data_IF_524937338904
#
_entry.id   IF_524937338904
#
_cell.length_a   1.000
_cell.length_b   1.000
_cell.length_c   1.000
_cell.angle_alpha   90.00
_cell.angle_beta   90.00
_cell.angle_gamma   90.00
#
_symmetry.space_group_name_H-M   'P 1'
#
loop_
_entity.id
_entity.type
_entity.pdbx_description
1 polymer ?
#
# COMPACT_ATOMS: atom_id res chain seq x y z
N UNK A 1 -7.67 24.49 -4.54
CA UNK A 1 -8.74 23.39 -4.54
C UNK A 1 -9.75 23.41 -5.49
N UNK A 2 -10.28 24.79 -5.41
CA UNK A 2 -11.42 25.35 -6.31
C UNK A 2 -11.28 24.83 -8.12
N UNK A 3 -10.05 25.18 -8.35
CA UNK A 3 -9.87 25.23 -9.77
C UNK A 3 -10.19 23.15 -10.12
N UNK A 4 -9.82 22.43 -9.24
CA UNK A 4 -9.94 21.09 -9.39
C UNK A 4 -11.06 20.74 -9.28
N UNK A 5 -11.99 21.06 -8.62
CA UNK A 5 -13.62 21.26 -8.00
C UNK A 5 -14.02 21.64 -9.04
N UNK A 6 -14.00 22.61 -10.19
CA UNK A 6 -14.68 23.20 -10.91
C UNK A 6 -14.31 22.64 -12.46
N UNK A 7 -12.88 21.82 -12.19
CA UNK A 7 -12.78 20.92 -13.47
C UNK A 7 -13.39 19.20 -13.39
N UNK A 8 -13.83 19.17 -12.24
CA UNK A 8 -15.10 18.01 -12.02
C UNK A 8 -13.93 17.02 -11.35
N UNK A 9 -13.23 17.24 -10.18
CA UNK A 9 -12.60 16.57 -9.21
C UNK A 9 -13.62 15.61 -8.56
N UNK A 10 -13.59 13.79 -8.89
CA UNK A 10 -14.62 12.92 -8.00
C UNK A 10 -14.44 12.89 -6.43
N UNK A 11 -12.85 13.77 -5.77
CA UNK A 11 -12.94 12.99 -4.41
C UNK A 11 -11.83 13.89 -4.03
N UNK A 12 -11.21 14.29 -2.58
CA UNK A 12 -10.35 14.24 -1.83
C UNK A 12 -9.54 13.14 -1.28
N UNK A 13 -8.71 12.88 -0.81
CA UNK A 13 -7.81 12.72 -0.03
C UNK A 13 -7.63 13.18 1.39
N UNK A 14 -8.24 13.37 2.27
CA UNK A 14 -7.12 14.18 3.49
C UNK A 14 -6.75 13.48 4.67
N UNK A 15 -5.67 13.79 5.29
CA UNK A 15 -5.38 13.13 6.93
C UNK A 15 -5.53 14.24 7.85
N UNK A 16 -5.89 15.42 7.47
CA UNK A 16 -6.08 16.05 8.71
C UNK A 16 -7.83 16.41 9.02
N UNK A 17 -7.97 16.67 10.19
CA UNK A 17 -9.48 16.65 10.61
C UNK A 17 -10.04 18.37 10.20
N UNK A 18 -8.76 19.07 10.23
CA UNK A 18 -9.71 20.51 10.61
C UNK A 18 -9.80 20.76 8.96
N UNK A 19 -8.47 19.78 7.60
CA UNK A 19 -8.81 20.22 6.44
C UNK A 19 -10.16 19.71 6.10
N UNK A 20 -10.49 18.42 6.12
CA UNK A 20 -11.58 17.83 6.19
C UNK A 20 -13.07 18.42 6.78
N UNK A 21 -12.82 19.08 7.80
CA UNK A 21 -13.98 20.19 7.83
C UNK A 21 -14.21 21.36 7.12
N UNK A 22 -13.18 21.63 6.55
CA UNK A 22 -13.14 23.18 6.15
C UNK A 22 -13.49 22.72 4.14
N UNK A 23 -13.02 21.23 4.04
CA UNK A 23 -13.50 20.82 2.46
C UNK A 23 -14.80 20.66 2.74
N UNK A 24 -15.56 20.06 3.70
CA UNK A 24 -16.78 19.81 4.00
C UNK A 24 -17.81 21.32 3.80
N UNK A 25 -17.43 22.16 4.25
CA UNK A 25 -18.09 23.36 5.02
C UNK A 25 -17.72 24.41 3.73
N UNK A 26 -16.93 24.21 2.68
CA UNK A 26 -16.79 25.32 1.75
C UNK A 26 -17.38 24.21 0.19
N UNK A 27 -17.03 22.94 0.19
CA UNK A 27 -17.52 22.34 -0.90
C UNK A 27 -18.03 20.47 -0.67
N UNK A 28 -19.47 21.29 -0.04
CA UNK A 28 -20.28 20.16 0.57
C UNK A 28 -20.86 18.62 -0.51
N UNK A 29 -20.33 19.00 -1.76
CA UNK A 29 -20.80 17.54 -2.50
C UNK A 29 -19.96 16.88 -3.24
N UNK A 30 -18.54 17.35 -2.48
CA UNK A 30 -16.99 16.77 -2.17
C UNK A 30 -16.92 15.95 -2.02
N UNK A 31 -16.78 14.54 -2.53
CA UNK A 31 -16.61 13.46 -1.74
C UNK A 31 -15.10 13.83 -0.71
N UNK A 32 -15.03 13.69 0.26
CA UNK A 32 -13.65 13.06 1.16
C UNK A 32 -13.77 11.76 1.70
N UNK A 33 -12.20 11.38 1.17
CA UNK A 33 -11.85 9.97 1.66
C UNK A 33 -10.66 10.28 3.12
N UNK A 34 -11.29 9.45 4.19
CA UNK A 34 -9.72 9.30 5.39
C UNK A 34 -8.20 8.57 4.82
N UNK A 35 -7.50 9.55 4.86
CA UNK A 35 -6.34 8.75 4.18
C UNK A 35 -5.79 7.65 4.77
N UNK A 36 -4.51 7.08 4.26
CA UNK A 36 -3.93 5.85 5.21
C UNK A 36 -3.00 6.38 6.54
N UNK A 37 -2.93 7.66 6.35
CA UNK A 37 -2.13 8.19 7.09
C UNK A 37 -2.63 8.57 8.82
N UNK A 38 -4.16 8.67 8.50
CA UNK A 38 -4.86 8.77 9.87
C UNK A 38 -4.86 7.68 10.48
N UNK A 39 -4.01 6.71 10.34
CA UNK A 39 -3.76 5.05 11.02
C UNK A 39 -4.68 4.51 11.56
N UNK A 40 -6.30 4.54 10.55
CA UNK A 40 -7.33 3.58 11.17
C UNK A 40 -6.91 2.20 11.13
N UNK A 41 -6.77 1.66 12.21
CA UNK A 41 -6.64 0.53 12.56
C UNK A 41 -7.85 -0.34 13.22
N UNK A 42 -8.91 0.22 12.95
CA UNK A 42 -10.35 -0.39 14.09
C UNK A 42 -11.63 0.27 13.72
N UNK A 43 -12.78 -0.32 13.97
CA UNK A 43 -14.18 0.21 13.91
C UNK A 43 -14.56 1.20 14.74
N UNK A 44 -13.63 1.69 15.84
CA UNK A 44 -13.78 3.00 16.67
C UNK A 44 -13.62 4.26 15.18
N UNK A 45 -12.34 4.01 15.08
CA UNK A 45 -11.89 5.41 14.31
C UNK A 45 -12.56 5.25 13.21
N UNK A 46 -13.25 4.69 12.54
CA UNK A 46 -13.45 4.23 10.96
C UNK A 46 -15.18 5.16 11.09
N UNK A 47 -15.59 4.29 12.73
CA UNK A 47 -17.33 5.47 12.85
C UNK A 47 -17.02 6.48 13.34
N UNK A 48 -16.10 7.14 13.79
CA UNK A 48 -15.71 8.48 14.46
C UNK A 48 -15.76 9.45 12.27
N UNK A 49 -14.90 8.64 11.60
CA UNK A 49 -14.50 9.88 10.72
C UNK A 49 -15.86 9.39 9.61
N UNK A 50 -16.87 8.23 9.67
CA UNK A 50 -18.09 8.25 9.15
C UNK A 50 -18.95 8.95 9.72
N UNK A 51 -19.49 9.73 10.65
CA UNK A 51 -20.04 10.41 11.52
C UNK A 51 -19.41 12.35 10.99
N UNK A 52 -18.34 12.36 11.00
CA UNK A 52 -17.21 13.49 10.72
C UNK A 52 -18.03 13.38 9.17
N UNK A 53 -18.35 12.83 8.07
CA UNK A 53 -18.56 12.83 6.91
C UNK A 53 -17.61 12.45 6.22
N UNK A 54 -16.97 11.12 6.27
CA UNK A 54 -16.10 10.81 5.61
C UNK A 54 -16.48 9.86 4.38
N UNK A 55 -16.64 9.67 2.78
CA UNK A 55 -17.44 8.88 2.35
C UNK A 55 -16.55 7.75 2.33
N UNK A 56 -14.97 7.26 2.54
CA UNK A 56 -14.60 5.85 2.26
C UNK A 56 -12.95 6.68 3.16
N UNK A 57 -12.97 5.29 3.86
CA UNK A 57 -11.46 5.47 4.40
C UNK A 57 -10.58 4.27 3.90
N UNK A 58 -9.58 5.15 3.57
CA UNK A 58 -8.15 3.73 3.52
C UNK A 58 -7.28 3.24 4.89
N UNK A 59 -7.48 2.11 4.58
CA UNK A 59 -7.20 1.31 6.11
C UNK A 59 -5.77 1.56 6.36
N UNK A 60 -5.26 1.43 7.58
CA UNK A 60 -3.65 0.93 7.59
C UNK A 60 -3.82 -0.11 7.18
N UNK A 61 -2.32 -0.58 6.86
CA UNK A 61 -1.63 -2.09 6.33
C UNK A 61 -1.30 -2.74 6.87
N UNK A 62 -1.36 -2.43 8.31
CA UNK A 62 -1.14 -3.33 9.56
C UNK A 62 -2.42 -4.17 9.46
N UNK A 63 -3.43 -4.17 8.89
CA UNK A 63 -5.02 -5.09 9.44
C UNK A 63 -5.09 -6.39 8.33
N UNK A 64 -5.32 -7.63 9.49
CA UNK A 64 -5.62 -8.54 8.82
C UNK A 64 -6.84 -8.30 7.91
N UNK A 65 -7.43 -9.60 7.22
CA UNK A 65 -8.28 -9.28 6.58
C UNK A 65 -9.64 -9.64 7.16
N UNK A 66 -9.13 -10.65 8.46
CA UNK A 66 -10.69 -10.49 9.33
C UNK A 66 -10.78 -9.21 10.07
N UNK A 67 -9.66 -8.56 10.77
CA UNK A 67 -10.35 -7.07 10.93
C UNK A 67 -10.72 -6.52 10.13
N UNK A 68 -10.23 -6.25 9.00
CA UNK A 68 -10.85 -5.91 7.78
C UNK A 68 -12.38 -5.87 7.60
N UNK A 69 -12.58 -7.15 7.36
CA UNK A 69 -14.27 -7.69 7.60
C UNK A 69 -15.01 -7.40 8.52
N UNK A 70 -14.25 -7.34 9.85
CA UNK A 70 -15.27 -6.86 11.31
C UNK A 70 -15.28 -5.31 10.96
N UNK A 71 -14.26 -4.67 10.75
CA UNK A 71 -14.53 -3.44 10.57
C UNK A 71 -15.25 -2.65 9.21
N UNK A 72 -15.95 -3.72 8.38
CA UNK A 72 -16.61 -3.55 7.19
C UNK A 72 -18.23 -3.93 8.23
N UNK A 73 -18.30 -4.61 9.26
CA UNK A 73 -19.63 -5.48 9.38
C UNK A 73 -20.15 -4.06 10.29
N UNK A 74 -19.09 -3.65 11.30
CA UNK A 74 -19.58 -2.72 12.53
C UNK A 74 -20.10 -1.38 11.81
N UNK A 75 -19.36 -1.57 10.50
CA UNK A 75 -19.51 0.01 9.89
C UNK A 75 -20.44 0.44 8.98
N UNK A 76 -20.54 -0.41 8.18
CA UNK A 76 -21.09 -0.05 6.99
C UNK A 76 -20.49 0.53 5.93
N UNK A 77 -18.81 1.22 6.52
CA UNK A 77 -18.09 2.08 5.50
C UNK A 77 -17.75 1.56 4.41
N UNK A 78 -17.62 2.49 3.16
CA UNK A 78 -16.93 2.08 2.21
C UNK A 78 -14.93 2.21 2.23
N UNK A 79 -14.61 0.87 2.46
CA UNK A 79 -13.23 0.25 2.88
C UNK A 79 -12.13 0.60 1.23
N UNK A 80 -11.17 1.27 1.53
CA UNK A 80 -9.88 0.98 0.20
C UNK A 80 -8.72 0.53 1.10
N UNK A 81 -8.21 -0.84 0.71
CA UNK A 81 -6.76 -1.74 0.98
C UNK A 81 -6.05 -1.47 -0.10
N UNK A 82 -5.00 -0.99 0.44
CA UNK A 82 -3.29 -1.44 -0.47
C UNK A 82 -3.40 -2.50 -0.79
N UNK A 83 -3.04 -3.20 -2.09
CA UNK A 83 -2.96 -4.67 -2.88
C UNK A 83 -1.41 -4.65 -3.14
N UNK A 84 -0.98 -3.55 -3.80
CA UNK A 84 0.21 -3.53 -4.32
C UNK A 84 1.22 -3.00 -4.45
N UNK A 85 2.38 -3.00 -4.15
CA UNK A 85 3.76 -2.11 -3.87
C UNK A 85 4.21 -1.81 -2.47
N UNK A 86 4.70 -0.75 -1.76
CA UNK A 86 5.65 -0.21 -0.91
C UNK A 86 5.02 -0.74 0.31
N UNK A 87 5.36 -1.65 1.35
CA UNK A 87 5.12 -1.41 2.48
C UNK A 87 6.15 -0.32 3.29
N UNK A 88 5.52 -0.25 4.50
CA UNK A 88 6.45 0.45 5.60
C UNK A 88 6.75 -0.32 6.50
N UNK A 89 7.98 -0.07 6.91
CA UNK A 89 8.17 -0.91 8.72
C UNK A 89 7.89 -0.53 10.00
N UNK A 90 7.45 1.06 9.77
CA UNK A 90 6.58 1.74 10.84
C UNK A 90 5.09 1.76 10.45
N UNK A 91 3.96 1.58 11.64
CA UNK A 91 3.04 1.71 11.27
C UNK A 91 2.38 3.00 10.25
N UNK A 92 1.54 2.90 9.72
CA UNK A 92 1.05 3.81 8.47
C UNK A 92 0.77 5.15 9.36
N UNK A 93 1.25 5.93 8.61
CA UNK A 93 1.25 7.28 9.44
C UNK A 93 1.75 7.85 10.16
N UNK A 94 2.57 7.01 10.37
CA UNK A 94 3.49 7.13 12.13
C UNK A 94 5.11 7.41 11.96
N UNK A 95 5.30 7.24 10.80
CA UNK A 95 7.04 7.21 10.72
C UNK A 95 7.24 8.85 10.88
N UNK A 96 8.47 8.92 11.41
CA UNK A 96 9.12 10.08 11.74
C UNK A 96 10.01 9.86 11.24
N UNK A 97 10.97 9.30 10.47
CA UNK A 97 12.07 8.34 10.56
C UNK A 97 12.88 9.62 9.26
N UNK A 98 12.06 9.40 8.07
CA UNK A 98 12.96 10.69 7.40
C UNK A 98 12.64 12.38 7.75
N UNK A 99 11.84 12.41 8.56
CA UNK A 99 11.70 13.83 8.99
C UNK A 99 12.81 14.13 9.84
N UNK A 100 13.27 13.35 10.75
CA UNK A 100 14.16 13.80 11.76
C UNK A 100 15.12 13.28 11.04
N UNK A 101 16.04 12.33 9.96
CA UNK A 101 17.15 12.56 9.49
C UNK A 101 17.22 13.07 8.52
N UNK A 102 16.35 13.58 7.65
CA UNK A 102 16.48 14.89 7.07
C UNK A 102 15.92 16.12 6.36
N UNK A 103 14.86 16.03 7.22
CA UNK A 103 13.52 17.13 7.55
C UNK A 103 12.86 16.24 5.88
N UNK A 104 12.61 15.22 5.68
CA UNK A 104 11.88 15.36 4.69
C UNK A 104 10.23 14.30 5.14
N UNK A 105 9.10 14.81 5.45
CA UNK A 105 8.40 14.18 6.61
C UNK A 105 7.35 13.12 5.22
N UNK A 106 7.19 12.49 5.65
CA UNK A 106 6.51 11.15 4.84
C UNK A 106 5.24 11.13 4.62
N UNK A 107 4.22 12.01 5.61
CA UNK A 107 3.23 12.41 5.41
C UNK A 107 2.93 13.44 4.59
N UNK A 108 3.97 14.11 4.18
CA UNK A 108 3.52 15.42 3.17
C UNK A 108 4.27 14.54 1.66
N UNK A 109 3.98 13.34 1.75
CA UNK A 109 4.37 12.86 0.21
C UNK A 109 6.33 13.39 0.34
N UNK A 110 7.13 13.28 1.02
CA UNK A 110 8.52 13.88 0.78
C UNK A 110 9.68 12.75 1.27
N UNK A 111 8.95 11.86 1.90
CA UNK A 111 9.77 10.47 2.05
C UNK A 111 10.92 10.09 1.30
N UNK A 112 12.47 10.38 2.22
CA UNK A 112 13.37 9.65 1.64
C UNK A 112 13.77 8.39 1.72
N UNK A 113 12.95 7.37 2.09
CA UNK A 113 12.99 6.04 2.27
C UNK A 113 14.45 5.47 3.27
N UNK A 114 14.54 6.31 4.37
CA UNK A 114 15.50 5.55 5.38
C UNK A 114 15.76 4.24 5.12
N UNK A 115 14.76 3.50 5.66
CA UNK A 115 14.64 2.50 5.98
C UNK A 115 14.58 1.66 4.89
N UNK A 116 15.22 2.01 3.59
CA UNK A 116 15.65 1.15 2.63
C UNK A 116 17.35 1.15 2.41
N UNK A 117 17.79 1.80 3.48
CA UNK A 117 19.39 1.90 3.53
C UNK A 117 19.86 0.39 4.12
N UNK A 118 21.17 -0.27 4.25
CA UNK A 118 21.77 -0.79 4.66
C UNK A 118 22.10 0.07 5.97
N UNK A 119 21.95 -0.95 7.26
CA UNK A 119 22.36 -0.86 8.84
C UNK A 119 23.10 -1.71 9.30
N UNK A 120 23.94 -1.47 10.26
CA UNK A 120 24.72 -2.72 11.15
C UNK A 120 23.78 -1.80 12.50
N UNK A 121 23.17 -3.36 13.06
CA UNK A 121 22.34 -3.35 14.59
C UNK A 121 23.92 -3.84 15.24
N UNK A 122 23.75 -3.08 16.91
CA UNK A 122 24.54 -3.18 17.52
C UNK A 122 23.91 -3.32 18.68
N UNK A 123 24.48 -3.72 19.86
CA UNK A 123 24.36 -3.72 21.40
C UNK A 123 25.65 -3.55 22.12
N UNK A 124 25.85 -2.32 23.13
CA UNK A 124 27.16 -2.50 23.86
C UNK A 124 28.52 -2.31 22.71
N UNK A 125 27.99 -1.72 21.25
CA UNK A 125 29.18 -1.85 19.99
C UNK A 125 29.53 -3.06 19.79
N UNK A 126 29.16 -3.90 19.72
CA UNK A 126 29.29 -5.41 19.66
C UNK A 126 27.94 -5.24 18.32
N UNK A 127 28.68 -5.59 16.99
CA UNK A 127 27.35 -5.81 15.96
C UNK A 127 26.81 -7.46 15.90
N UNK A 128 25.56 -6.81 15.87
CA UNK A 128 24.78 -7.87 16.25
C UNK A 128 23.92 -8.58 14.80
N UNK A 129 23.90 -7.68 14.38
CA UNK A 129 23.10 -7.80 12.81
C UNK A 129 23.44 -8.83 11.84
N UNK A 130 24.61 -9.15 11.84
CA UNK A 130 25.49 -10.53 11.28
C UNK A 130 27.10 -9.43 10.65
N UNK A 131 27.38 -10.25 9.83
CA UNK A 131 28.88 -9.61 8.50
C UNK A 131 28.34 -8.19 7.72
N UNK A 132 28.79 -7.47 7.85
CA UNK A 132 28.39 -6.42 7.57
C UNK A 132 27.09 -5.40 7.32
N UNK A 133 26.42 -4.34 6.81
CA UNK A 133 25.57 -3.52 6.75
C UNK A 133 24.39 -4.59 5.98
N UNK A 134 23.16 -4.72 6.16
CA UNK A 134 21.75 -5.21 5.88
C UNK A 134 20.62 -4.45 5.81
N UNK A 135 20.00 -4.33 4.88
CA UNK A 135 18.34 -3.98 4.86
C UNK A 135 17.67 -4.25 5.70
N UNK A 136 17.78 -4.10 7.23
CA UNK A 136 17.23 -4.35 8.29
C UNK A 136 15.80 -3.74 8.54
N UNK A 137 15.56 -2.87 7.72
CA UNK A 137 14.18 -2.10 8.25
C UNK A 137 13.53 -2.19 7.04
N UNK A 138 14.04 -3.10 5.87
CA UNK A 138 13.45 -2.79 4.45
C UNK A 138 11.89 -4.12 4.65
N UNK A 139 11.10 -3.60 4.58
CA UNK A 139 10.07 -4.46 3.81
C UNK A 139 9.88 -5.21 2.50
N UNK A 140 9.74 -6.51 2.50
CA UNK A 140 9.35 -6.52 0.81
C UNK A 140 8.17 -5.83 0.28
N UNK A 141 7.95 -6.13 -1.04
CA UNK A 141 6.95 -5.60 -1.43
C UNK A 141 5.35 -6.27 -1.13
N UNK A 142 4.41 -5.53 -0.77
CA UNK A 142 3.22 -6.03 -1.01
C UNK A 142 2.71 -6.86 -2.44
N UNK A 143 2.31 -8.26 -2.48
CA UNK A 143 1.48 -8.44 -3.50
C UNK A 143 0.18 -9.03 -3.14
N UNK A 144 -1.04 -8.77 -2.96
CA UNK A 144 -2.50 -9.19 -2.53
C UNK A 144 -3.14 -9.85 -4.24
N UNK A 145 -2.59 -10.00 -5.01
CA UNK A 145 -3.65 -10.43 -6.22
C UNK A 145 -3.33 -11.81 -5.76
N UNK A 146 -3.02 -12.79 -5.43
CA UNK A 146 -3.81 -13.97 -4.65
C UNK A 146 -5.23 -13.89 -4.13
N UNK A 147 -4.95 -12.79 -3.34
CA UNK A 147 -6.51 -12.48 -2.27
C UNK A 147 -7.43 -11.52 -2.51
N UNK A 148 -7.29 -11.30 -3.85
CA UNK A 148 -8.36 -11.04 -4.55
C UNK A 148 -9.45 -10.69 -4.02
N UNK A 149 -10.01 -12.16 -4.43
CA UNK A 149 -11.47 -12.61 -3.73
C UNK A 149 -11.61 -12.77 -2.05
N UNK A 150 -10.55 -13.05 -1.52
CA UNK A 150 -10.86 -12.58 0.09
C UNK A 150 -10.71 -11.16 0.35
N UNK A 151 -10.19 -10.38 0.20
CA UNK A 151 -10.29 -9.09 0.01
C UNK A 151 -11.48 -8.08 0.12
N UNK A 152 -12.15 -8.67 -1.30
CA UNK A 152 -13.51 -8.09 -1.85
C UNK A 152 -14.60 -9.21 -0.97
N UNK A 153 -14.57 -10.40 -0.61
CA UNK A 153 -15.37 -10.65 0.25
C UNK A 153 -15.26 -9.97 1.86
N UNK A 154 -14.15 -9.46 2.24
CA UNK A 154 -13.88 -9.06 3.83
C UNK A 154 -14.61 -7.34 3.26
N UNK A 155 -15.30 -7.10 2.11
CA UNK A 155 -16.38 -5.84 2.47
C UNK A 155 -15.28 -4.64 1.79
N UNK A 156 -14.21 -4.66 0.84
CA UNK A 156 -13.05 -3.74 0.35
C UNK A 156 -13.79 -3.35 -0.67
N UNK A 157 -14.16 -2.55 -0.73
CA UNK A 157 -14.88 -1.55 -2.26
C UNK A 157 -13.62 -0.79 -3.31
N UNK A 158 -12.53 -0.45 -2.61
CA UNK A 158 -11.30 0.06 -3.59
C UNK A 158 -10.20 -0.68 -3.42
N UNK A 159 -9.34 -0.83 -4.66
CA UNK A 159 -8.11 -1.92 -4.41
C UNK A 159 -7.23 -0.89 -4.88
N UNK A 160 -6.08 -0.23 -3.86
CA UNK A 160 -5.10 0.37 -4.03
C UNK A 160 -3.58 0.01 -4.32
N UNK A 161 -2.70 0.79 -5.15
CA UNK A 161 -1.18 0.61 -5.69
C UNK A 161 -0.46 1.73 -4.98
N UNK A 162 0.80 1.16 -4.53
CA UNK A 162 1.52 2.10 -4.13
C UNK A 162 2.49 2.37 -5.42
N UNK A 163 2.27 3.41 -6.15
CA UNK A 163 3.36 3.44 -6.85
C UNK A 163 3.94 4.87 -7.26
N UNK A 164 3.69 5.94 -6.46
CA UNK A 164 3.93 7.66 -6.63
C UNK A 164 5.63 7.72 -6.44
N UNK A 165 6.55 6.71 -6.48
CA UNK A 165 7.64 6.70 -6.22
C UNK A 165 8.55 5.74 -7.45
N UNK A 166 7.65 5.48 -8.41
CA UNK A 166 7.81 4.75 -9.28
C UNK A 166 7.52 4.89 -10.98
N UNK A 167 7.88 4.43 -11.79
CA UNK A 167 7.99 4.53 -13.44
C UNK A 167 6.29 4.34 -13.68
N UNK A 168 6.24 5.65 -15.11
CA UNK A 168 4.56 5.25 -15.24
C UNK A 168 4.39 3.44 -16.05
N UNK A 169 5.53 2.89 -16.80
CA UNK A 169 5.03 1.44 -16.66
C UNK A 169 5.08 0.56 -15.78
N UNK A 170 5.70 1.00 -14.62
CA UNK A 170 5.08 -0.03 -13.86
C UNK A 170 3.55 0.27 -13.28
N UNK A 171 3.43 1.41 -13.31
CA UNK A 171 1.63 1.64 -12.87
C UNK A 171 0.94 0.97 -13.64
N UNK A 172 1.32 1.16 -14.83
CA UNK A 172 1.05 0.64 -16.08
C UNK A 172 0.70 -0.91 -15.89
N UNK A 173 1.68 -1.41 -15.96
CA UNK A 173 1.54 -2.90 -15.61
C UNK A 173 0.96 -3.62 -14.48
N UNK A 174 1.00 -2.55 -13.65
CA UNK A 174 0.66 -3.49 -12.43
C UNK A 174 -1.19 -3.25 -12.25
N UNK A 175 -1.73 -2.02 -12.70
CA UNK A 175 -2.68 -1.45 -13.05
C UNK A 175 -3.59 -3.36 -13.80
N UNK A 176 -2.64 -2.74 -15.44
CA UNK A 176 -3.12 -4.09 -16.34
C UNK A 176 -3.61 -5.48 -15.76
N UNK A 177 -2.59 -5.81 -15.22
CA UNK A 177 -2.56 -7.34 -14.67
C UNK A 177 -3.94 -7.47 -13.35
N UNK A 178 -3.52 -6.30 -12.34
CA UNK A 178 -4.65 -6.35 -11.46
C UNK A 178 -6.50 -6.21 -11.58
N UNK A 179 -6.41 -5.16 -13.03
CA UNK A 179 -7.45 -5.00 -13.54
C UNK A 179 -8.15 -6.49 -14.37
N UNK A 180 -7.13 -7.30 -14.72
CA UNK A 180 -7.41 -8.47 -15.29
C UNK A 180 -7.81 -9.42 -14.24
N UNK A 181 -7.61 -9.45 -13.49
CA UNK A 181 -7.93 -10.90 -12.46
C UNK A 181 -9.22 -10.12 -11.45
N UNK A 182 -9.33 -8.56 -11.20
CA UNK A 182 -10.46 -8.53 -10.38
C UNK A 182 -11.73 -8.54 -11.57
N UNK A 183 -11.50 -8.48 -12.80
CA UNK A 183 -12.99 -8.51 -14.31
C UNK A 183 -13.38 -10.09 -14.15
N UNK A 184 -12.05 -10.58 -13.92
CA UNK A 184 -12.09 -12.53 -13.87
C UNK A 184 -13.21 -13.06 -12.97
N UNK A 185 -12.70 -12.31 -11.48
CA UNK A 185 -13.28 -12.43 -9.89
C UNK A 185 -14.91 -12.00 -10.59
N UNK A 186 -14.76 -10.55 -10.81
CA UNK A 186 -16.19 -10.63 -10.81
C UNK A 186 -17.48 -10.98 -11.52
N UNK A 187 -16.46 -11.95 -13.08
CA UNK A 187 -17.00 -12.49 -14.18
C UNK A 187 -17.42 -13.80 -13.41
N UNK A 188 -16.58 -14.55 -13.01
CA UNK A 188 -16.87 -15.93 -12.88
C UNK A 188 -16.86 -16.29 -11.10
N UNK A 189 -16.72 -15.38 -10.38
CA UNK A 189 -16.70 -15.45 -8.72
C UNK A 189 -14.82 -16.48 -8.04
N UNK A 190 -15.01 -16.99 -7.26
CA UNK A 190 -14.21 -17.54 -6.72
C UNK A 190 -13.36 -18.59 -6.84
N UNK A 191 -14.09 -19.42 -7.12
CA UNK A 191 -14.08 -20.73 -7.90
C UNK A 191 -13.07 -21.06 -8.88
N UNK A 192 -13.34 -20.21 -9.68
CA UNK A 192 -12.25 -20.00 -11.01
C UNK A 192 -11.52 -19.35 -11.05
N UNK A 193 -10.86 -18.42 -9.31
CA UNK A 193 -9.65 -17.75 -9.65
C UNK A 193 -8.63 -18.12 -9.66
N UNK A 194 -7.51 -17.83 -10.30
CA UNK A 194 -6.02 -18.43 -10.40
C UNK A 194 -5.57 -16.75 -11.27
N UNK A 195 -4.27 -17.15 -10.51
CA UNK A 195 -3.28 -16.52 -11.37
C UNK A 195 -2.39 -17.24 -11.52
N UNK A 196 -2.08 -16.54 -13.03
CA UNK A 196 -1.17 -17.72 -13.85
C UNK A 196 0.55 -17.08 -13.64
N UNK A 197 1.62 -18.11 -13.56
CA UNK A 197 2.74 -18.11 -13.17
C UNK A 197 3.37 -16.78 -14.28
N UNK A 198 2.95 -16.68 -15.08
CA UNK A 198 3.47 -15.23 -16.05
C UNK A 198 2.89 -14.27 -15.98
N UNK A 199 2.01 -13.88 -15.26
CA UNK A 199 1.89 -12.93 -14.63
C UNK A 199 2.47 -12.42 -13.00
N UNK A 200 2.42 -13.37 -12.68
CA UNK A 200 2.95 -13.32 -11.34
C UNK A 200 4.90 -12.95 -11.64
N UNK A 201 5.55 -13.59 -12.90
CA UNK A 201 6.78 -13.25 -13.18
C UNK A 201 6.93 -11.50 -13.70
N UNK A 202 5.55 -11.01 -14.46
CA UNK A 202 5.86 -10.05 -14.73
C UNK A 202 5.41 -8.79 -13.74
N UNK A 203 4.83 -9.04 -12.72
CA UNK A 203 4.41 -8.52 -11.42
C UNK A 203 5.98 -8.30 -10.74
N UNK A 204 7.09 -9.57 -10.33
CA UNK A 204 8.15 -9.62 -10.35
C UNK A 204 9.46 -8.43 -11.09
N UNK A 205 8.94 -8.69 -12.73
CA UNK A 205 10.00 -8.19 -12.99
C UNK A 205 9.75 -6.47 -13.30
N UNK A 206 8.25 -6.33 -12.86
CA UNK A 206 7.90 -4.42 -13.13
C UNK A 206 8.76 -4.20 -11.74
N UNK A 207 8.80 -4.61 -10.96
CA UNK A 207 9.78 -3.96 -9.36
C UNK A 207 9.17 -4.71 -8.61
N UNK A 208 10.67 -5.18 -7.67
CA UNK A 208 10.27 -5.92 -6.23
C UNK A 208 11.13 -5.77 -5.24
N UNK A 209 11.70 -5.91 -4.19
CA UNK A 209 12.67 -5.86 -3.08
C UNK A 209 12.50 -7.27 -2.60
N UNK A 210 13.48 -8.26 -2.91
CA UNK A 210 13.38 -9.34 -2.48
C UNK A 210 12.66 -10.32 -2.59
N UNK A 211 11.68 -10.10 -3.70
CA UNK A 211 10.13 -10.76 -3.60
C UNK A 211 9.03 -10.05 -2.80
N UNK A 212 8.27 -10.44 -3.36
CA UNK A 212 6.98 -10.53 -2.44
C UNK A 212 6.61 -11.16 -1.12
N UNK A 213 5.72 -10.19 0.06
CA UNK A 213 4.44 -10.59 0.57
C UNK A 213 3.37 -10.49 0.70
N UNK A 214 2.44 -11.33 1.21
CA UNK A 214 0.81 -10.44 1.60
C UNK A 214 0.70 -9.53 2.20
N UNK A 215 1.41 -9.19 3.04
CA UNK A 215 1.59 -8.09 4.17
C UNK A 215 1.23 -8.52 5.42
N UNK A 216 0.28 -8.28 5.67
CA UNK A 216 -0.37 -8.58 7.05
C UNK A 216 -2.16 -9.13 6.76
N UNK A 217 -2.37 -9.15 5.53
CA UNK A 217 -3.10 -9.73 5.18
C UNK A 217 -3.82 -11.58 5.81
N UNK A 218 -2.44 -12.25 5.80
CA UNK A 218 -2.53 -13.73 6.39
C UNK A 218 -1.63 -14.06 7.50
N UNK A 219 -0.92 -13.00 7.82
CA UNK A 219 -0.04 -13.16 9.09
C UNK A 219 0.50 -12.10 9.85
N UNK A 220 0.71 -11.91 11.13
CA UNK A 220 1.52 -10.71 12.07
C UNK A 220 2.97 -11.26 11.79
N UNK A 221 3.71 -9.94 11.41
CA UNK A 221 5.08 -9.61 11.24
C UNK A 221 5.70 -11.06 11.14
N UNK A 222 6.66 -10.83 10.73
CA UNK A 222 7.78 -12.34 10.64
C UNK A 222 8.84 -11.82 9.62
N UNK A 223 10.18 -12.57 9.84
CA UNK A 223 10.83 -12.35 9.01
C UNK A 223 10.98 -12.37 7.51
N UNK A 224 10.04 -13.02 7.08
CA UNK A 224 9.35 -13.65 5.74
C UNK A 224 9.00 -12.69 4.90
N UNK A 225 8.98 -11.41 5.84
CA UNK A 225 7.95 -10.34 5.24
C UNK A 225 9.39 -9.21 4.94
N UNK A 226 10.63 -9.36 5.57
CA UNK A 226 11.64 -9.01 5.57
C UNK A 226 12.59 -9.00 4.15
N UNK A 227 13.47 -7.50 3.54
CA UNK A 227 13.74 -7.87 2.39
C UNK A 227 15.20 -7.69 3.03
N UNK A 228 16.03 -8.62 3.72
CA UNK A 228 17.38 -8.47 4.18
C UNK A 228 18.97 -8.12 3.63
N UNK A 229 18.37 -8.31 2.36
CA UNK A 229 19.36 -8.32 1.08
C UNK A 229 19.58 -7.24 0.06
N UNK A 230 20.11 -6.42 -0.48
CA UNK A 230 20.01 -5.90 -1.79
C UNK A 230 20.00 -6.73 -3.00
N UNK A 231 18.74 -6.73 -3.67
CA UNK A 231 18.46 -7.28 -4.83
C UNK A 231 19.11 -6.32 -6.11
N UNK A 232 19.93 -7.37 -6.63
CA UNK A 232 20.27 -6.28 -7.57
C UNK A 232 19.93 -7.73 -9.12
N UNK A 233 19.13 -7.21 -10.27
CA UNK A 233 18.60 -7.65 -11.26
C UNK A 233 19.84 -8.58 -11.87
N UNK A 234 19.61 -9.88 -12.44
CA UNK A 234 20.26 -10.33 -13.00
C UNK A 234 20.33 -9.86 -14.58
N UNK A 235 21.46 -9.96 -15.27
CA UNK A 235 21.10 -9.61 -16.58
C UNK A 235 20.10 -10.12 -17.26
N UNK A 236 19.38 -11.47 -17.42
CA UNK A 236 18.61 -12.06 -17.74
C UNK A 236 17.29 -11.46 -17.56
N UNK A 237 17.04 -10.58 -16.24
CA UNK A 237 15.71 -9.92 -15.84
C UNK A 237 15.93 -8.27 -16.09
N UNK A 238 17.42 -7.90 -16.21
CA UNK A 238 17.07 -6.72 -17.17
C UNK A 238 16.84 -6.89 -18.43
N UNK A 239 17.26 -7.63 -19.09
CA UNK A 239 16.96 -8.01 -20.42
C UNK A 239 15.17 -8.30 -20.68
N UNK A 240 14.89 -9.22 -19.75
CA UNK A 240 13.07 -9.57 -19.90
C UNK A 240 12.51 -8.62 -19.37
N UNK A 241 12.93 -7.19 -18.48
CA UNK A 241 12.50 -5.94 -18.33
C UNK A 241 12.77 -5.10 -19.20
N UNK A 242 14.05 -4.69 -20.39
CA UNK A 242 13.65 -4.25 -21.45
C UNK A 242 12.73 -4.38 -22.85
N UNK A 243 12.64 -6.21 -23.24
CA UNK A 243 11.65 -6.50 -23.45
C UNK A 243 10.09 -6.56 -23.23
N UNK A 244 9.88 -6.35 -21.75
CA UNK A 244 8.67 -5.57 -21.66
C UNK A 244 8.26 -4.37 -21.66
N UNK A 245 9.44 -3.76 -21.73
CA UNK A 245 9.16 -2.08 -21.72
C UNK A 245 8.65 -2.27 -23.44
N UNK A 246 8.90 -2.76 -24.63
CA UNK A 246 8.86 -2.42 -25.72
C UNK A 246 8.03 -2.93 -25.81
N UNK A 247 7.20 -3.82 -25.55
CA UNK A 247 5.65 -4.71 -25.56
C UNK A 247 4.45 -3.82 -25.41
#
# INVERSE_FOLDING_TARGET
LLPCYEHGLDAVIVQDMGVMQAVRKWFPNLPVHASTQMTLCGSGGVRLLKEAGARRVVLARELSLAEIARIHQDTGMELECFVHGALCYCYSGQCLFSSILGGRSGNRGRCAQPCRLAYEAADDRKTVSGKGAQTLLSPKDLCAIDLIPEIAEAGVYSLKIEGRMKRPEYTAGIIRIYRKYVDRYLRYGKKDYQVSEADRKELLLLFNRDGFSSGYYTQHNGRNMMALSERTRSDREKKAYEELLLS
#
